data_IF_892774819991
#
_entry.id   IF_892774819991
#
_cell.length_a   1.000
_cell.length_b   1.000
_cell.length_c   1.000
_cell.angle_alpha   90.00
_cell.angle_beta   90.00
_cell.angle_gamma   90.00
#
_symmetry.space_group_name_H-M   'P 1'
#
loop_
_entity.id
_entity.type
_entity.pdbx_description
1 polymer ?
#
# COMPACT_ATOMS: atom_id res chain seq x y z
N UNK A 1 -9.56 0.57 22.84
CA UNK A 1 -9.60 2.28 22.74
C UNK A 1 -10.98 2.50 21.93
N UNK A 2 -12.43 3.08 21.73
CA UNK A 2 -12.73 3.16 20.65
C UNK A 2 -12.66 4.79 20.27
N UNK A 3 -12.87 4.89 18.76
CA UNK A 3 -12.22 6.18 18.20
C UNK A 3 -13.47 5.96 17.10
N UNK A 4 -15.29 5.82 17.41
CA UNK A 4 -15.98 5.81 16.26
C UNK A 4 -15.74 7.15 14.95
N UNK A 5 -15.57 8.61 15.38
CA UNK A 5 -15.78 9.36 14.82
C UNK A 5 -14.66 9.98 14.29
N UNK A 6 -13.13 9.37 14.50
CA UNK A 6 -12.11 9.87 13.81
C UNK A 6 -11.76 9.11 12.29
N UNK A 7 -11.81 9.85 11.71
CA UNK A 7 -11.64 10.46 10.13
C UNK A 7 -10.05 10.52 10.10
N UNK A 8 -8.74 10.78 10.45
CA UNK A 8 -7.89 11.26 9.97
C UNK A 8 -6.92 11.11 11.18
N UNK A 9 -5.61 9.93 10.87
CA UNK A 9 -4.81 9.52 11.94
C UNK A 9 -3.60 9.61 11.18
N UNK A 10 -2.55 10.16 11.63
CA UNK A 10 -1.32 11.03 11.29
C UNK A 10 -0.25 10.42 12.36
N UNK A 11 0.61 9.53 12.19
CA UNK A 11 1.27 8.83 13.67
C UNK A 11 2.94 9.48 12.83
N UNK A 12 4.14 9.73 13.87
CA UNK A 12 4.88 10.20 13.86
C UNK A 12 5.77 9.89 14.78
N UNK A 13 6.92 9.12 14.44
CA UNK A 13 7.96 8.82 15.09
C UNK A 13 7.70 7.92 16.24
N UNK A 14 6.76 6.98 15.77
CA UNK A 14 6.50 5.64 16.94
C UNK A 14 6.93 4.63 16.41
N UNK A 15 6.70 3.14 17.25
CA UNK A 15 7.30 2.37 16.97
C UNK A 15 6.08 1.26 17.63
N UNK A 16 5.36 0.49 16.62
CA UNK A 16 4.08 -0.44 16.90
C UNK A 16 4.61 -1.28 15.82
N UNK A 17 4.24 -2.48 16.75
CA UNK A 17 3.61 -3.70 16.29
C UNK A 17 2.44 -4.03 14.99
N UNK A 18 2.71 -5.19 13.97
CA UNK A 18 1.57 -5.28 13.37
C UNK A 18 0.28 -5.56 14.02
N UNK A 19 0.17 -6.00 15.63
CA UNK A 19 -0.86 -6.36 16.34
C UNK A 19 -1.96 -5.03 16.63
N UNK A 20 -1.01 -3.85 16.91
CA UNK A 20 -1.44 -2.89 17.45
C UNK A 20 -2.28 -2.18 16.18
N UNK A 21 -1.09 -2.29 15.35
CA UNK A 21 -1.87 -1.65 13.31
C UNK A 21 -3.24 -1.94 13.35
N UNK A 22 -3.13 -3.54 13.41
CA UNK A 22 -4.28 -3.90 12.94
C UNK A 22 -5.60 -3.75 14.34
N UNK A 23 -5.41 -3.66 15.71
CA UNK A 23 -6.10 -3.13 16.27
C UNK A 23 -6.76 -1.86 16.36
N UNK A 24 -5.65 -0.68 15.58
CA UNK A 24 -6.06 0.61 15.95
C UNK A 24 -7.33 0.88 14.28
N UNK A 25 -6.58 0.54 13.41
CA UNK A 25 -7.47 0.79 12.14
C UNK A 25 -8.62 -0.32 12.66
N UNK A 26 -8.97 -1.26 12.97
CA UNK A 26 -10.25 -2.03 13.73
C UNK A 26 -11.58 -0.69 14.70
N UNK A 27 -10.15 -0.59 15.39
CA UNK A 27 -11.14 0.47 16.78
C UNK A 27 -11.52 1.86 15.97
N UNK A 28 -11.00 2.56 14.56
CA UNK A 28 -11.19 3.52 13.93
C UNK A 28 -12.47 3.51 12.61
N UNK A 29 -14.01 3.27 13.41
CA UNK A 29 -14.58 2.94 12.26
C UNK A 29 -15.17 4.09 11.06
N UNK A 30 -14.57 5.14 11.21
CA UNK A 30 -14.94 6.33 10.60
C UNK A 30 -13.56 6.82 10.17
N UNK A 31 -12.72 5.60 9.76
CA UNK A 31 -11.43 6.23 9.27
C UNK A 31 -11.50 6.46 7.43
N UNK A 32 -11.20 7.63 7.29
CA UNK A 32 -10.69 7.93 5.82
C UNK A 32 -9.39 7.83 5.35
N UNK A 33 -8.58 8.68 5.90
CA UNK A 33 -7.32 8.92 5.65
C UNK A 33 -6.09 8.59 7.06
N UNK A 34 -4.97 7.52 6.58
CA UNK A 34 -3.98 7.48 7.38
C UNK A 34 -2.94 7.43 6.89
N UNK A 35 -1.75 8.61 7.17
CA UNK A 35 -0.49 8.35 7.02
C UNK A 35 0.35 7.93 8.20
N UNK A 36 1.81 7.61 8.11
CA UNK A 36 2.47 7.32 9.16
C UNK A 36 3.76 7.69 8.41
N UNK A 37 4.92 7.93 9.36
CA UNK A 37 5.93 8.59 9.04
C UNK A 37 7.21 8.12 9.96
N UNK A 38 8.25 7.99 9.77
CA UNK A 38 9.26 7.77 10.58
C UNK A 38 9.23 6.02 11.51
N UNK A 39 8.59 5.10 11.29
CA UNK A 39 7.84 4.10 12.08
C UNK A 39 8.82 3.34 11.99
N UNK A 40 9.30 2.53 13.09
CA UNK A 40 9.56 1.07 13.33
C UNK A 40 8.21 0.47 13.33
N UNK A 41 8.17 -0.32 12.13
CA UNK A 41 7.72 -1.47 12.00
C UNK A 41 7.79 -3.02 12.49
N UNK A 42 7.39 -3.62 12.86
CA UNK A 42 8.19 -5.18 12.91
C UNK A 42 7.50 -5.99 12.60
N UNK A 43 7.38 -6.76 11.55
CA UNK A 43 6.64 -8.17 10.98
C UNK A 43 5.83 -7.30 9.62
N UNK A 44 4.48 -7.92 9.92
CA UNK A 44 3.65 -7.31 8.59
C UNK A 44 2.42 -6.04 9.26
N UNK A 45 2.38 -5.23 8.38
CA UNK A 45 1.32 -4.87 8.14
C UNK A 45 0.27 -4.98 7.51
N UNK A 46 -0.92 -5.34 8.36
CA UNK A 46 -1.99 -5.64 7.27
C UNK A 46 -3.36 -4.53 7.32
N UNK A 47 -3.68 -4.24 6.13
CA UNK A 47 -4.51 -3.24 6.00
C UNK A 47 -5.88 -3.72 6.08
N UNK A 48 -6.46 -3.57 6.85
CA UNK A 48 -8.33 -3.76 6.90
C UNK A 48 -9.18 -2.63 7.24
N UNK A 49 -9.52 -2.33 6.51
CA UNK A 49 -10.82 -0.58 6.85
C UNK A 49 -11.76 -0.39 5.88
N UNK A 50 -12.82 -1.13 5.73
CA UNK A 50 -14.10 -0.46 5.60
C UNK A 50 -14.54 0.74 4.56
N UNK A 51 -13.78 2.18 5.68
CA UNK A 51 -14.43 3.33 5.21
C UNK A 51 -12.38 3.91 4.71
N UNK A 52 -11.22 3.55 4.54
CA UNK A 52 -10.48 3.81 4.74
C UNK A 52 -10.30 4.38 3.31
N UNK A 53 -9.77 5.42 2.46
CA UNK A 53 -9.79 6.37 1.25
C UNK A 53 -8.06 6.20 1.10
N UNK A 54 -7.66 6.77 2.18
CA UNK A 54 -6.18 6.88 1.67
C UNK A 54 -4.85 6.86 2.64
N UNK A 55 -4.47 5.88 2.26
CA UNK A 55 -2.78 5.45 3.36
C UNK A 55 -1.93 5.65 2.82
N UNK A 56 -1.12 6.09 3.39
CA UNK A 56 0.39 6.55 3.27
C UNK A 56 1.80 6.26 4.36
N UNK A 57 2.63 5.81 3.88
CA UNK A 57 3.78 5.48 4.70
C UNK A 57 5.10 5.94 4.06
N UNK A 58 5.95 6.71 5.14
CA UNK A 58 7.37 7.16 4.76
C UNK A 58 8.47 7.06 5.92
N UNK A 59 9.35 6.52 5.20
CA UNK A 59 10.38 6.66 6.14
C UNK A 59 10.30 5.34 7.28
N UNK A 60 10.44 4.08 6.51
CA UNK A 60 10.75 3.22 7.62
C UNK A 60 12.32 2.82 7.74
N UNK A 61 12.94 2.65 8.64
CA UNK A 61 13.72 1.82 9.29
C UNK A 61 13.61 0.74 9.85
N UNK A 62 13.12 -0.32 9.39
CA UNK A 62 13.17 -1.36 9.82
C UNK A 62 13.02 -2.65 8.37
N UNK A 63 13.56 -3.60 8.42
CA UNK A 63 13.97 -4.94 7.57
C UNK A 63 12.98 -5.64 7.44
N UNK A 64 12.39 -5.80 5.93
CA UNK A 64 11.48 -6.59 5.36
C UNK A 64 9.63 -6.57 6.13
N UNK A 65 9.65 -5.30 6.05
CA UNK A 65 8.03 -5.18 6.20
C UNK A 65 7.35 -5.86 5.36
N UNK A 66 6.50 -6.41 5.61
CA UNK A 66 5.07 -6.63 4.27
C UNK A 66 3.82 -6.09 4.65
N UNK A 67 3.47 -5.36 3.42
CA UNK A 67 2.12 -4.47 3.88
C UNK A 67 1.20 -5.13 3.05
N UNK A 68 -0.01 -5.38 3.39
CA UNK A 68 -1.10 -6.61 3.09
C UNK A 68 -2.11 -5.97 3.24
N UNK A 69 -2.60 -5.58 2.25
CA UNK A 69 -4.09 -4.53 1.89
C UNK A 69 -4.78 -5.73 1.85
N UNK A 70 -5.53 -6.30 2.75
CA UNK A 70 -6.64 -7.43 2.57
C UNK A 70 -8.08 -7.04 1.91
N UNK A 71 -8.66 -6.32 2.76
CA UNK A 71 -10.18 -5.87 2.39
C UNK A 71 -10.37 -4.15 2.99
N UNK A 72 -9.99 -3.64 1.77
CA UNK A 72 -10.24 -2.31 1.82
C UNK A 72 -11.23 -1.65 0.97
N UNK A 73 -12.12 -1.84 0.71
CA UNK A 73 -13.52 -1.50 -0.66
C UNK A 73 -13.51 -0.07 -1.15
N UNK A 74 -13.11 0.69 -0.17
CA UNK A 74 -12.95 2.38 -0.19
C UNK A 74 -11.56 2.98 -0.52
N UNK A 75 -10.33 2.39 -0.27
CA UNK A 75 -9.66 2.52 -0.40
C UNK A 75 -9.04 3.29 -1.99
N UNK A 76 -8.44 4.21 -2.36
CA UNK A 76 -8.29 5.08 -3.48
C UNK A 76 -6.79 5.41 -3.69
N UNK A 77 -6.48 5.55 -2.73
CA UNK A 77 -4.91 6.21 -3.01
C UNK A 77 -3.95 5.44 -1.73
N UNK A 78 -3.03 4.73 -2.40
CA UNK A 78 -1.67 4.22 -1.76
C UNK A 78 -0.38 4.79 -1.57
N UNK A 79 0.19 5.32 -1.10
CA UNK A 79 1.24 6.55 -1.30
C UNK A 79 2.47 6.05 -0.36
N UNK A 80 3.65 5.92 -0.82
CA UNK A 80 4.92 5.39 -0.46
C UNK A 80 5.75 6.39 -0.86
N UNK A 81 6.41 7.23 0.02
CA UNK A 81 7.25 8.69 0.11
C UNK A 81 8.52 8.55 -0.31
N UNK A 82 9.27 7.39 0.63
CA UNK A 82 10.68 7.26 0.90
C UNK A 82 10.71 5.67 1.41
N UNK A 83 11.23 4.33 0.60
CA UNK A 83 11.38 3.75 1.49
C UNK A 83 13.07 2.99 0.71
N UNK A 84 13.77 3.06 2.01
CA UNK A 84 15.04 2.44 1.59
C UNK A 84 14.96 0.72 1.63
N UNK A 85 14.58 0.30 2.18
CA UNK A 85 14.51 -1.24 2.44
C UNK A 85 13.13 -2.09 1.00
N UNK A 86 13.76 -3.25 0.97
CA UNK A 86 12.60 -4.14 -0.03
C UNK A 86 11.64 -4.06 0.95
N UNK A 87 10.21 -3.78 0.79
CA UNK A 87 9.01 -3.69 1.28
C UNK A 87 8.34 -4.89 0.07
N UNK A 88 8.00 -5.91 0.26
CA UNK A 88 7.20 -6.75 -0.11
C UNK A 88 5.20 -5.65 0.00
N UNK A 89 4.57 -5.60 -0.64
CA UNK A 89 3.78 -4.50 -0.93
C UNK A 89 2.45 -6.21 -1.69
N UNK A 90 1.39 -6.34 -0.61
CA UNK A 90 0.13 -7.29 -0.96
C UNK A 90 -0.74 -6.89 -1.60
N UNK A 91 -1.28 -6.78 -2.64
CA UNK A 91 -3.17 -6.21 -2.57
C UNK A 91 -3.74 -7.18 -2.75
N UNK A 92 -5.11 -7.84 -2.16
CA UNK A 92 -5.58 -8.91 -2.00
C UNK A 92 -7.07 -8.05 -2.56
N UNK A 93 -7.71 -7.45 -1.67
CA UNK A 93 -8.58 -7.01 -2.02
C UNK A 93 -8.63 -5.13 -1.60
N UNK A 94 -8.79 -4.45 -3.40
CA UNK A 94 -8.89 -3.05 -3.24
C UNK A 94 -9.15 -2.19 -4.58
N UNK A 95 -10.88 -2.74 -4.64
CA UNK A 95 -11.36 -2.18 -5.84
C UNK A 95 -11.70 -0.43 -6.84
N UNK A 96 -11.08 -0.13 -5.67
CA UNK A 96 -11.40 1.37 -5.59
C UNK A 96 -9.93 1.85 -5.55
N UNK A 97 -8.78 1.66 -5.68
CA UNK A 97 -7.49 1.54 -5.67
C UNK A 97 -7.18 2.02 -7.20
N UNK A 98 -7.08 3.78 -7.52
CA UNK A 98 -6.70 4.43 -8.30
C UNK A 98 -5.71 5.36 -8.32
N UNK A 99 -5.03 5.45 -7.33
CA UNK A 99 -3.41 6.17 -7.17
C UNK A 99 -2.19 5.31 -6.07
N UNK A 100 -1.60 4.63 -6.60
CA UNK A 100 -0.45 3.98 -6.47
C UNK A 100 1.53 4.60 -5.99
N UNK A 101 2.06 4.61 -5.64
CA UNK A 101 3.07 4.84 -5.39
C UNK A 101 3.63 5.82 -4.62
N UNK A 102 4.73 6.91 -4.80
CA UNK A 102 5.86 6.22 -5.41
C UNK A 102 6.29 5.13 -5.09
N UNK A 103 6.48 4.40 -6.00
CA UNK A 103 7.12 2.72 -5.75
C UNK A 103 8.44 2.83 -6.67
N UNK A 104 9.56 2.11 -5.24
CA UNK A 104 10.82 2.17 -5.75
C UNK A 104 11.19 0.60 -6.29
N UNK A 105 11.62 0.55 -7.55
CA UNK A 105 11.79 -0.85 -8.26
C UNK A 105 12.79 -1.35 -8.55
N UNK A 106 14.00 -1.13 -7.84
CA UNK A 106 14.72 -1.87 -7.37
C UNK A 106 14.57 -2.43 -6.55
N UNK A 107 14.05 -2.30 -5.20
CA UNK A 107 13.69 -3.05 -3.92
C UNK A 107 12.18 -3.13 -3.58
N UNK A 108 11.48 -2.55 -4.62
CA UNK A 108 9.85 -3.28 -4.07
C UNK A 108 9.36 -4.45 -4.80
N UNK A 109 8.55 -5.35 -4.37
CA UNK A 109 8.07 -6.06 -4.49
C UNK A 109 6.78 -6.38 -4.21
N UNK A 110 5.85 -6.35 -5.49
CA UNK A 110 4.74 -5.89 -5.73
C UNK A 110 4.12 -7.17 -5.86
N UNK A 111 3.24 -7.90 -5.07
CA UNK A 111 2.09 -8.90 -4.99
C UNK A 111 0.93 -8.95 -5.25
N UNK A 112 0.25 -8.82 -6.35
CA UNK A 112 -1.01 -8.36 -6.77
C UNK A 112 -1.68 -9.54 -6.78
N UNK A 113 -2.34 -10.14 -5.79
CA UNK A 113 -3.59 -11.51 -5.67
C UNK A 113 -5.32 -10.81 -6.01
N UNK A 114 -5.33 -10.50 -6.42
CA UNK A 114 -7.08 -10.08 -6.55
C UNK A 114 -7.78 -11.50 -6.96
N UNK A 115 -8.56 -11.90 -6.06
CA UNK A 115 -9.08 -13.35 -6.31
C UNK A 115 -9.07 -14.34 -7.37
N UNK A 116 -8.43 -15.30 -7.09
CA UNK A 116 -8.58 -16.33 -8.37
C UNK A 116 -8.68 -16.28 -9.78
N UNK A 117 -8.07 -16.44 -10.95
CA UNK A 117 -8.29 -17.60 -11.84
C UNK A 117 -6.94 -17.67 -12.27
N UNK A 118 -6.74 -19.21 -12.57
CA UNK A 118 -5.40 -19.54 -12.78
C UNK A 118 -5.11 -19.43 -14.77
N UNK A 119 -5.47 -18.88 -14.91
CA UNK A 119 -5.30 -18.31 -16.51
C UNK A 119 -5.19 -17.13 -16.92
N UNK A 120 -3.99 -16.57 -17.12
CA UNK A 120 -3.02 -15.79 -17.88
C UNK A 120 -3.18 -14.48 -18.01
N UNK A 121 -4.28 -13.78 -17.18
CA UNK A 121 -4.27 -12.31 -17.01
C UNK A 121 -4.94 -11.59 -15.73
N UNK A 122 -4.46 -12.92 -14.76
CA UNK A 122 -5.26 -12.06 -13.20
C UNK A 122 -4.55 -11.61 -12.44
N UNK A 123 -3.25 -10.94 -12.49
CA UNK A 123 -2.57 -9.92 -11.46
C UNK A 123 -2.36 -8.55 -12.26
N UNK A 124 -3.87 -8.37 -12.95
CA UNK A 124 -3.83 -6.84 -13.47
C UNK A 124 -4.80 -6.06 -12.85
N UNK A 125 -3.70 -4.69 -12.33
CA UNK A 125 -4.66 -3.66 -11.67
C UNK A 125 -5.37 -2.95 -12.31
N UNK A 126 -6.43 -3.42 -13.32
CA UNK A 126 -7.25 -2.28 -14.16
C UNK A 126 -7.57 -1.14 -13.54
N UNK A 127 -7.83 -0.81 -12.11
CA UNK A 127 -8.26 0.10 -11.93
C UNK A 127 -6.98 1.32 -11.19
N UNK A 128 -5.91 1.72 -11.33
CA UNK A 128 -4.91 2.32 -11.06
C UNK A 128 -4.73 2.88 -12.00
N UNK A 129 -5.37 3.86 -12.14
CA UNK A 129 -5.03 4.95 -13.22
C UNK A 129 -3.47 6.23 -13.15
N UNK A 130 -3.25 6.45 -11.72
CA UNK A 130 -2.10 7.08 -11.50
C UNK A 130 -1.48 6.16 -10.86
N UNK A 131 0.00 5.65 -11.61
CA UNK A 131 1.22 5.30 -11.01
C UNK A 131 2.60 6.19 -10.58
N UNK A 132 3.00 6.22 -9.61
CA UNK A 132 4.07 6.85 -9.14
C UNK A 132 5.60 6.06 -8.96
N UNK A 133 6.08 5.88 -10.10
CA UNK A 133 7.72 5.09 -9.86
C UNK A 133 8.83 6.19 -9.72
N UNK A 134 9.79 5.20 -8.62
CA UNK A 134 10.98 5.95 -8.85
C UNK A 134 12.35 4.61 -8.96
N UNK A 135 13.08 5.17 -9.49
CA UNK A 135 13.87 4.22 -10.51
C UNK A 135 15.34 5.18 -10.35
N UNK A 136 16.30 4.31 -10.48
CA UNK A 136 17.84 4.25 -10.67
C UNK A 136 18.67 4.85 -11.97
N UNK A 137 17.81 4.51 -12.37
CA UNK A 137 17.65 4.83 -14.46
C UNK A 137 18.56 3.62 -15.19
N UNK A 138 18.67 2.25 -14.51
CA UNK A 138 19.41 1.13 -15.18
C UNK A 138 17.79 -0.04 -14.73
N UNK A 139 16.64 0.53 -14.68
CA UNK A 139 16.00 -0.55 -13.97
C UNK A 139 14.99 -0.58 -15.42
N UNK A 140 15.15 0.34 -16.39
CA UNK A 140 14.23 0.28 -17.66
C UNK A 140 13.22 -1.15 -17.59
N UNK A 141 13.90 -1.54 -17.64
CA UNK A 141 13.32 -3.72 -18.49
C UNK A 141 12.44 -3.92 -17.58
N UNK A 142 12.45 -3.37 -16.06
CA UNK A 142 11.85 -3.99 -14.87
C UNK A 142 10.27 -2.73 -15.01
N UNK A 143 10.89 -1.50 -15.21
CA UNK A 143 9.76 -0.42 -15.17
C UNK A 143 8.65 -0.91 -16.33
N UNK A 144 9.17 -1.46 -17.57
CA UNK A 144 8.64 -2.11 -18.37
C UNK A 144 7.59 -3.17 -17.85
N UNK A 145 8.41 -4.10 -17.52
CA UNK A 145 7.30 -5.67 -16.56
C UNK A 145 6.21 -4.60 -15.45
N UNK A 146 6.75 -3.84 -15.01
CA UNK A 146 5.85 -3.37 -13.70
C UNK A 146 4.67 -3.02 -14.54
N UNK A 147 5.05 -2.09 -15.52
CA UNK A 147 3.44 -1.43 -16.31
C UNK A 147 2.56 -2.70 -17.05
N UNK A 148 3.14 -3.56 -17.15
CA UNK A 148 2.08 -4.55 -17.36
C UNK A 148 1.02 -5.07 -16.87
N UNK A 149 1.15 -4.80 -15.38
CA UNK A 149 0.40 -5.09 -14.03
C UNK A 149 -0.45 -3.51 -14.37
N UNK A 150 -0.42 -2.90 -14.88
CA UNK A 150 -1.20 -1.97 -14.90
C UNK A 150 -1.70 -0.84 -16.53
N UNK A 151 -2.70 -2.09 -17.16
CA UNK A 151 -2.89 -1.49 -18.50
C UNK A 151 -3.83 -0.64 -18.67
N UNK A 152 -4.75 -0.05 -17.76
CA UNK A 152 -5.70 1.44 -17.61
C UNK A 152 -4.81 2.77 -17.18
N UNK A 153 -4.30 3.09 -17.06
CA UNK A 153 -3.03 4.25 -16.49
C UNK A 153 -3.08 5.14 -17.60
N UNK A 154 -3.60 6.27 -16.78
CA UNK A 154 -3.60 7.61 -17.58
C UNK A 154 -2.48 8.73 -17.13
N UNK A 155 -1.79 8.43 -15.87
CA UNK A 155 -0.48 9.02 -15.67
C UNK A 155 0.24 7.87 -15.27
N UNK A 156 1.74 8.11 -15.38
CA UNK A 156 3.02 7.66 -14.79
C UNK A 156 3.63 8.77 -13.82
#
# INVERSE_FOLDING_TARGET
MDFPLLKHITLLDVSISGDVFHGLLSACRALESFYMSNVHAMGCLRVSSPTLRSIGFSKEYCGNTEIIIEDAPLLMRFILSYTYNCVAIRVVRAPKLKILGPLFIAISRILVSQGISPDSSANSMRTVKVLSLRCSGQELDAVHNVLRWFPCLDKL
#
